data_IF_071595852507
#
_entry.id   IF_071595852507
#
_cell.length_a   1.000
_cell.length_b   1.000
_cell.length_c   1.000
_cell.angle_alpha   90.00
_cell.angle_beta   90.00
_cell.angle_gamma   90.00
#
_symmetry.space_group_name_H-M   'P 1'
#
loop_
_entity.id
_entity.type
_entity.pdbx_description
1 polymer ?
#
# COMPACT_ATOMS: atom_id res chain seq x y z
N UNK A 1 -10.35 -32.70 9.70
CA UNK A 1 -9.60 -32.15 10.42
C UNK A 1 -9.55 -31.27 9.42
N UNK A 2 -10.05 -30.03 9.68
CA UNK A 2 -9.57 -28.79 8.78
C UNK A 2 -8.06 -28.26 9.61
N UNK A 3 -6.97 -28.19 8.48
CA UNK A 3 -6.15 -27.67 8.88
C UNK A 3 -6.20 -26.32 8.61
N UNK A 4 -5.83 -25.41 9.70
CA UNK A 4 -6.06 -24.43 10.04
C UNK A 4 -4.98 -23.36 9.00
N UNK A 5 -5.54 -22.23 8.30
CA UNK A 5 -4.83 -21.18 7.33
C UNK A 5 -3.93 -21.01 7.69
N UNK A 6 -2.86 -21.52 6.80
CA UNK A 6 -1.37 -20.78 6.71
C UNK A 6 -0.87 -19.44 6.41
N UNK A 7 -1.33 -19.00 7.69
CA UNK A 7 -0.57 -17.38 7.29
C UNK A 7 0.93 -17.43 6.92
N UNK A 8 1.20 -17.37 5.64
CA UNK A 8 2.61 -17.33 6.30
C UNK A 8 2.95 -16.22 6.91
N UNK A 9 3.35 -16.15 7.87
CA UNK A 9 3.91 -15.32 8.90
C UNK A 9 5.45 -16.14 9.30
N UNK A 10 5.82 -15.06 8.51
CA UNK A 10 7.06 -14.87 8.71
C UNK A 10 8.62 -15.79 8.70
N UNK A 11 8.01 -17.24 8.88
CA UNK A 11 9.23 -18.26 8.56
C UNK A 11 9.36 -19.41 7.37
N UNK A 12 8.42 -19.12 6.73
CA UNK A 12 8.27 -20.23 5.33
C UNK A 12 8.06 -19.06 4.52
N UNK A 13 8.53 -17.81 3.95
CA UNK A 13 8.24 -17.14 3.10
C UNK A 13 9.57 -16.89 2.28
N UNK A 14 9.57 -17.95 1.33
CA UNK A 14 10.94 -18.03 0.37
C UNK A 14 11.30 -16.70 0.01
N UNK A 15 11.99 -16.01 0.23
CA UNK A 15 12.62 -14.35 -0.49
C UNK A 15 13.19 -14.97 -1.61
N UNK A 16 12.78 -14.75 -2.90
CA UNK A 16 13.20 -15.04 -4.21
C UNK A 16 14.19 -13.76 -4.51
N UNK A 17 15.27 -13.95 -5.20
CA UNK A 17 15.94 -13.28 -6.05
C UNK A 17 15.16 -12.64 -6.91
N UNK A 18 14.79 -11.48 -7.42
CA UNK A 18 13.93 -10.79 -8.76
C UNK A 18 14.58 -9.93 -8.94
N UNK A 19 14.56 -8.94 -9.98
CA UNK A 19 14.62 -7.89 -10.63
C UNK A 19 13.80 -7.08 -10.08
N UNK A 20 14.19 -5.62 -9.51
CA UNK A 20 12.61 -4.48 -9.21
C UNK A 20 12.22 -4.56 -10.50
N UNK A 21 11.21 -3.47 -10.46
CA UNK A 21 10.07 -3.41 -11.51
C UNK A 21 11.37 -2.42 -12.26
N UNK A 22 11.06 -2.55 -13.71
CA UNK A 22 12.13 -1.51 -14.47
C UNK A 22 11.90 -0.24 -14.69
N UNK A 23 13.20 0.67 -14.60
CA UNK A 23 13.20 2.38 -14.29
C UNK A 23 11.87 2.75 -15.10
N UNK A 24 12.20 2.29 -16.40
CA UNK A 24 10.66 3.32 -17.60
C UNK A 24 9.14 3.06 -17.34
N UNK A 25 9.76 2.18 -16.38
CA UNK A 25 7.53 1.75 -15.93
C UNK A 25 7.43 1.94 -14.61
N UNK A 26 8.50 2.87 -13.81
CA UNK A 26 8.40 3.38 -12.15
C UNK A 26 8.27 4.71 -12.14
N UNK A 27 7.73 5.09 -11.36
CA UNK A 27 7.34 6.86 -11.31
C UNK A 27 7.31 6.66 -9.81
N UNK A 28 7.84 8.24 -9.16
CA UNK A 28 7.10 8.86 -7.93
C UNK A 28 5.73 8.89 -8.05
N UNK A 29 4.87 8.78 -6.67
CA UNK A 29 3.47 8.83 -6.54
C UNK A 29 3.28 10.51 -6.95
N UNK A 30 2.60 10.84 -7.76
CA UNK A 30 1.53 12.21 -7.97
C UNK A 30 1.24 12.80 -7.07
N UNK A 31 1.03 12.90 -5.73
CA UNK A 31 0.74 13.27 -4.63
C UNK A 31 1.83 12.88 -3.69
N UNK A 32 2.84 12.91 -4.09
CA UNK A 32 4.06 12.66 -2.99
C UNK A 32 4.08 14.29 -2.31
N UNK A 33 4.39 14.28 -0.44
CA UNK A 33 4.36 15.56 0.51
C UNK A 33 5.81 15.79 0.09
N UNK A 34 5.75 17.16 -0.20
CA UNK A 34 6.67 18.06 0.22
C UNK A 34 8.01 17.30 0.76
N UNK A 35 7.64 17.22 1.78
CA UNK A 35 8.26 16.66 2.89
C UNK A 35 9.29 15.17 2.70
N UNK A 36 8.85 14.39 1.72
CA UNK A 36 9.29 13.09 1.48
C UNK A 36 10.38 13.58 0.15
N UNK A 37 10.15 14.53 -0.86
CA UNK A 37 10.79 15.13 -2.23
C UNK A 37 12.43 14.70 -1.97
N UNK A 38 13.22 15.05 -0.80
CA UNK A 38 14.28 14.73 -0.37
C UNK A 38 14.70 13.14 -0.54
N UNK A 39 14.09 12.43 -0.18
CA UNK A 39 14.01 10.86 -0.63
C UNK A 39 13.85 10.30 -2.12
N UNK A 40 13.22 10.65 -2.50
CA UNK A 40 13.13 10.87 -4.35
C UNK A 40 13.92 11.69 -5.15
N UNK A 41 15.00 12.25 -4.31
CA UNK A 41 16.22 12.95 -5.45
C UNK A 41 17.13 12.25 -6.19
N UNK A 42 17.47 11.28 -5.54
CA UNK A 42 18.01 9.80 -6.71
C UNK A 42 17.08 8.79 -7.44
N UNK A 43 17.27 8.97 -8.55
CA UNK A 43 16.64 8.02 -9.38
C UNK A 43 17.09 5.84 -8.86
N UNK A 44 17.83 6.63 -7.78
CA UNK A 44 17.56 4.69 -7.24
C UNK A 44 16.37 3.95 -6.42
N UNK A 45 16.48 2.45 -7.25
CA UNK A 45 15.33 1.95 -7.20
C UNK A 45 14.30 2.68 -5.37
N UNK A 46 13.14 1.82 -5.57
CA UNK A 46 12.78 1.94 -4.67
C UNK A 46 12.41 0.55 -3.10
N UNK A 47 12.44 0.83 -2.10
CA UNK A 47 12.02 -0.70 -1.30
C UNK A 47 10.45 -1.16 -1.17
N UNK A 48 9.92 -0.12 -2.13
CA UNK A 48 8.27 -0.75 -2.30
C UNK A 48 7.91 -0.44 -3.73
N UNK A 49 7.38 -1.00 -4.11
CA UNK A 49 6.68 -0.83 -5.59
C UNK A 49 5.08 -0.99 -5.37
N UNK A 50 4.09 -0.10 -5.33
CA UNK A 50 3.11 -0.45 -5.26
C UNK A 50 2.39 -0.15 -6.93
N UNK A 51 1.73 -1.24 -7.26
CA UNK A 51 1.11 -1.64 -8.80
C UNK A 51 -0.11 -0.72 -8.75
N UNK A 52 0.04 0.01 -10.28
CA UNK A 52 -1.28 1.19 -10.11
C UNK A 52 -2.86 1.21 -10.19
N UNK A 53 -2.97 -0.42 -9.93
CA UNK A 53 -3.94 -0.39 -9.96
C UNK A 53 -4.75 -0.90 -8.53
N UNK A 54 -3.47 -1.09 -7.32
CA UNK A 54 -4.18 -1.25 -6.10
C UNK A 54 -3.70 0.10 -5.80
N UNK A 55 -2.76 1.24 -6.01
CA UNK A 55 -2.83 2.56 -5.68
C UNK A 55 -4.49 3.28 -6.07
N UNK A 56 -4.78 2.62 -7.10
CA UNK A 56 -6.10 3.09 -8.03
C UNK A 56 -7.06 2.78 -6.66
N UNK A 57 -6.85 1.61 -6.25
CA UNK A 57 -8.03 1.20 -5.33
C UNK A 57 -8.63 1.79 -4.29
N UNK A 58 -6.71 2.16 -3.28
CA UNK A 58 -6.67 2.87 -1.93
C UNK A 58 -7.05 3.66 -2.34
N UNK A 59 -6.70 4.60 -3.22
CA UNK A 59 -7.22 6.05 -3.61
C UNK A 59 -8.60 6.25 -3.73
N UNK A 60 -9.10 5.48 -4.25
CA UNK A 60 -10.48 5.85 -4.68
C UNK A 60 -11.20 5.54 -3.08
N UNK A 61 -10.77 4.70 -2.68
CA UNK A 61 -11.15 3.97 -1.39
C UNK A 61 -11.09 5.33 -0.26
N UNK A 62 -10.33 5.78 0.00
CA UNK A 62 -9.89 6.92 0.83
C UNK A 62 -10.65 8.03 0.17
N UNK A 63 -10.84 8.47 -1.25
CA UNK A 63 -11.56 9.32 -1.75
C UNK A 63 -13.63 9.38 -1.64
N UNK A 64 -13.70 8.22 -1.12
CA UNK A 64 -15.30 7.68 -1.38
C UNK A 64 -15.64 8.21 0.17
N UNK A 65 -14.61 8.20 1.17
CA UNK A 65 -14.92 8.46 2.74
C UNK A 65 -14.63 9.89 2.67
N UNK A 66 -14.66 10.72 1.80
CA UNK A 66 -13.81 12.26 1.99
C UNK A 66 -15.34 12.54 2.55
N UNK A 67 -16.47 12.56 2.10
CA UNK A 67 -17.66 13.31 2.20
C UNK A 67 -18.42 13.18 3.39
N UNK A 68 -18.27 12.33 4.08
CA UNK A 68 -18.43 11.10 5.34
C UNK A 68 -17.48 11.79 6.51
N UNK A 69 -16.43 12.06 6.19
CA UNK A 69 -14.94 12.53 7.42
C UNK A 69 -15.18 11.25 7.81
N UNK A 70 -14.87 10.33 7.16
CA UNK A 70 -14.53 9.05 8.14
C UNK A 70 -13.30 8.76 7.29
N UNK A 71 -12.51 8.12 8.22
CA UNK A 71 -10.97 7.45 7.92
C UNK A 71 -11.09 5.88 7.24
N UNK A 72 -10.43 5.49 6.58
CA UNK A 72 -10.76 4.24 6.09
C UNK A 72 -9.19 3.17 6.35
N UNK A 73 -9.32 2.16 6.24
CA UNK A 73 -7.89 1.20 6.22
C UNK A 73 -8.19 -0.10 5.34
N UNK A 74 -7.06 -1.23 5.16
CA UNK A 74 -6.90 -2.02 4.47
C UNK A 74 -5.54 -2.64 4.29
N UNK A 75 -5.60 -3.60 3.66
CA UNK A 75 -4.22 -4.73 3.63
C UNK A 75 -3.56 -4.51 2.33
N UNK A 76 -2.55 -4.41 2.42
CA UNK A 76 -1.65 -4.54 0.95
C UNK A 76 -1.53 -5.80 1.15
N UNK A 77 -1.49 -6.49 -0.19
CA UNK A 77 -1.28 -7.97 -0.76
C UNK A 77 -0.20 -8.05 -1.83
N UNK A 78 0.70 -8.71 -1.35
CA UNK A 78 1.50 -8.81 -2.69
C UNK A 78 2.97 -9.82 -2.17
N UNK A 79 4.17 -9.74 -2.95
CA UNK A 79 5.07 -10.66 -2.85
C UNK A 79 6.21 -9.70 -2.10
N UNK A 80 7.54 -10.55 -1.63
CA UNK A 80 8.75 -9.43 -1.06
C UNK A 80 9.87 -10.35 -2.09
N UNK A 81 10.91 -10.00 -2.21
CA UNK A 81 12.17 -10.06 -3.08
C UNK A 81 13.29 -9.73 -2.37
N UNK A 82 14.20 -9.96 -2.91
CA UNK A 82 15.72 -9.44 -2.93
C UNK A 82 16.10 -9.10 -4.10
N UNK A 83 16.79 -8.04 -4.39
CA UNK A 83 17.86 -7.62 -5.29
C UNK A 83 19.00 -7.07 -5.30
N UNK A 84 20.22 -8.01 -5.60
CA UNK A 84 21.71 -7.71 -4.77
C UNK A 84 21.87 -7.98 -3.25
N UNK A 85 21.06 -8.42 -2.82
CA UNK A 85 21.16 -8.31 -0.85
C UNK A 85 20.12 -7.24 -0.65
N UNK A 86 19.29 -6.58 -1.27
CA UNK A 86 18.39 -5.54 -0.46
C UNK A 86 17.12 -6.11 -1.09
N UNK A 87 16.34 -6.31 0.32
CA UNK A 87 15.11 -6.98 0.48
C UNK A 87 14.21 -5.11 -0.16
N UNK A 88 12.95 -5.76 -1.34
CA UNK A 88 11.90 -5.09 -1.96
C UNK A 88 10.53 -5.74 -1.75
N UNK A 89 9.59 -4.74 -1.58
CA UNK A 89 8.02 -5.22 -1.55
C UNK A 89 7.87 -4.58 -2.64
N UNK A 90 6.83 -5.74 -3.42
CA UNK A 90 5.71 -5.42 -4.45
C UNK A 90 4.68 -5.67 -4.37
N UNK A 91 3.82 -4.61 -3.55
CA UNK A 91 2.17 -4.55 -3.65
C UNK A 91 1.76 -4.95 -4.71
N UNK A 92 0.95 -5.77 -5.34
CA UNK A 92 0.11 -6.08 -6.16
C UNK A 92 -1.41 -5.79 -6.15
N UNK A 93 -1.88 -6.16 -4.99
CA UNK A 93 -3.41 -5.55 -4.36
C UNK A 93 -3.59 -5.20 -3.33
N UNK A 94 -4.95 -5.13 -3.31
CA UNK A 94 -5.32 -4.51 -1.94
C UNK A 94 -6.71 -5.11 -1.61
N UNK A 95 -6.69 -5.45 -0.12
CA UNK A 95 -8.15 -5.77 0.17
C UNK A 95 -8.94 -5.39 1.59
N UNK A 96 -9.98 -5.07 1.79
CA UNK A 96 -11.01 -4.31 2.60
C UNK A 96 -11.86 -5.50 3.22
N UNK A 97 -11.90 -5.21 4.81
CA UNK A 97 -13.06 -6.08 5.66
C UNK A 97 -13.64 -4.81 6.03
N UNK A 98 -14.57 -5.35 6.42
CA UNK A 98 -15.85 -4.16 7.18
C UNK A 98 -15.17 -3.42 8.44
N UNK A 99 -15.23 -2.37 8.16
CA UNK A 99 -14.04 -1.78 9.92
C UNK A 99 -15.24 -0.96 10.46
N UNK A 100 -14.89 -1.06 11.71
CA UNK A 100 -15.51 -0.01 12.72
C UNK A 100 -14.39 1.53 12.31
N UNK A 101 -14.97 2.17 11.66
CA UNK A 101 -14.43 3.46 11.53
C UNK A 101 -15.04 4.89 12.28
N UNK A 102 -14.17 5.78 12.54
CA UNK A 102 -14.40 6.54 12.96
C UNK A 102 -13.92 7.99 13.07
N UNK A 103 -13.92 8.99 12.71
CA UNK A 103 -13.58 10.12 12.20
C UNK A 103 -11.79 10.51 12.32
N UNK A 104 -11.71 9.84 13.25
CA UNK A 104 -9.73 9.81 13.68
C UNK A 104 -9.04 8.81 13.84
N UNK A 105 -9.62 7.59 14.11
CA UNK A 105 -9.01 6.35 14.22
C UNK A 105 -9.81 5.35 13.33
N UNK A 106 -9.26 4.25 12.90
CA UNK A 106 -10.00 2.90 12.47
C UNK A 106 -9.15 2.35 13.12
N UNK A 107 -10.00 0.58 14.00
CA UNK A 107 -9.39 -0.56 14.34
C UNK A 107 -9.96 -1.74 13.21
N UNK A 108 -9.29 -2.67 13.41
CA UNK A 108 -9.88 -4.37 12.73
C UNK A 108 -10.12 -4.62 13.94
N UNK A 109 -11.44 -5.17 13.58
CA UNK A 109 -12.54 -6.07 13.70
C UNK A 109 -11.32 -7.75 13.95
N UNK A 110 -11.25 -8.18 14.96
CA UNK A 110 -10.78 -9.27 14.91
C UNK A 110 -11.38 -10.47 13.43
N UNK A 111 -12.91 -10.38 13.79
CA UNK A 111 -13.71 -11.38 13.27
C UNK A 111 -13.52 -11.08 11.65
N UNK A 112 -13.79 -10.09 11.43
CA UNK A 112 -13.04 -9.35 9.96
C UNK A 112 -12.03 -9.63 9.62
N UNK A 113 -10.83 -9.75 10.04
CA UNK A 113 -9.48 -9.78 10.36
C UNK A 113 -9.56 -11.77 9.46
N UNK A 114 -10.65 -12.53 9.92
CA UNK A 114 -10.05 -13.88 10.01
C UNK A 114 -11.02 -14.34 8.52
N UNK A 115 -12.48 -13.56 8.42
CA UNK A 115 -13.00 -14.34 7.13
C UNK A 115 -12.41 -13.59 5.94
N UNK A 116 -11.78 -12.28 6.18
CA UNK A 116 -10.59 -12.06 4.92
C UNK A 116 -9.26 -12.56 4.43
N UNK A 117 -8.86 -13.96 5.51
CA UNK A 117 -8.35 -14.59 5.19
C UNK A 117 -8.45 -15.83 4.43
N UNK A 118 -9.49 -16.21 5.56
CA UNK A 118 -10.04 -17.35 4.85
C UNK A 118 -10.40 -16.95 3.34
N UNK A 119 -11.32 -16.37 2.65
CA UNK A 119 -11.60 -15.63 1.74
C UNK A 119 -10.67 -15.56 0.00
N UNK A 120 -9.09 -15.40 0.92
CA UNK A 120 -7.80 -14.94 -0.01
C UNK A 120 -7.19 -16.68 0.05
N UNK A 121 -7.00 -17.26 0.86
CA UNK A 121 -7.09 -18.65 0.93
C UNK A 121 -8.30 -19.75 -0.15
N UNK A 122 -9.11 -19.36 -0.21
CA UNK A 122 -10.15 -20.10 -1.10
C UNK A 122 -9.48 -19.81 -3.01
N UNK A 123 -9.43 -18.59 -2.93
CA UNK A 123 -8.74 -18.01 -4.29
C UNK A 123 -7.90 -18.41 -4.78
N UNK A 124 -6.97 -19.30 -4.16
CA UNK A 124 -5.70 -19.93 -4.56
C UNK A 124 -4.66 -18.53 -4.64
N UNK A 125 -4.44 -17.49 -4.34
CA UNK A 125 -3.68 -16.34 -4.61
C UNK A 125 -2.77 -16.64 -3.49
N UNK A 126 -1.55 -16.35 -4.21
CA UNK A 126 -0.52 -16.29 -3.89
C UNK A 126 0.61 -15.13 -2.90
N UNK A 127 -0.72 -14.34 -2.70
CA UNK A 127 -0.03 -12.93 -2.47
C UNK A 127 0.13 -12.83 -0.74
N UNK A 128 1.07 -12.83 -0.12
CA UNK A 128 1.51 -12.55 1.68
C UNK A 128 1.20 -11.10 1.47
N UNK A 129 0.60 -10.92 2.67
CA UNK A 129 0.76 -9.60 3.62
C UNK A 129 1.87 -9.15 3.78
N UNK A 130 1.54 -7.79 3.05
CA UNK A 130 3.14 -6.65 3.19
C UNK A 130 2.81 -5.70 3.49
N UNK A 131 1.75 -5.07 4.31
CA UNK A 131 1.70 -4.08 5.07
C UNK A 131 0.22 -3.95 5.07
N UNK A 132 -0.06 -3.06 5.95
CA UNK A 132 -1.32 -2.10 5.29
C UNK A 132 -1.51 -0.71 4.87
N UNK A 133 -2.41 -0.16 4.50
CA UNK A 133 -2.94 1.35 4.43
C UNK A 133 -4.28 1.53 5.23
N UNK A 134 -4.10 3.47 5.23
CA UNK A 134 -4.91 4.05 5.68
C UNK A 134 -4.81 5.52 5.65
N UNK A 135 -6.37 6.01 5.69
CA UNK A 135 -6.33 7.89 5.36
C UNK A 135 -6.25 8.42 6.72
N UNK A 136 -5.79 9.63 6.14
CA UNK A 136 -6.01 11.19 7.41
C UNK A 136 -6.14 11.91 6.85
N UNK A 137 -7.69 12.48 6.36
CA UNK A 137 -8.85 13.24 5.41
C UNK A 137 -8.13 14.59 6.23
N UNK A 138 -7.28 15.34 5.70
CA UNK A 138 -7.16 16.81 5.93
C UNK A 138 -6.33 16.63 6.56
N UNK A 139 -5.26 15.98 7.64
CA UNK A 139 -4.11 16.39 8.32
C UNK A 139 -2.43 16.14 7.65
N UNK A 140 -2.65 15.32 6.80
CA UNK A 140 -1.32 14.79 5.53
C UNK A 140 -0.74 13.78 6.18
N UNK A 141 -0.03 13.09 5.73
CA UNK A 141 0.81 11.80 5.86
C UNK A 141 1.60 11.88 7.00
N UNK A 142 1.21 10.82 8.33
CA UNK A 142 2.50 10.61 9.21
C UNK A 142 1.47 9.90 10.06
N UNK A 143 2.44 8.85 10.95
CA UNK A 143 1.95 7.67 11.72
C UNK A 143 1.62 8.59 13.17
N UNK A 144 0.11 8.43 14.00
CA UNK A 144 -0.07 8.40 14.74
C UNK A 144 0.28 7.53 16.05
N UNK A 145 0.57 7.86 17.57
CA UNK A 145 0.34 6.96 18.19
C UNK A 145 -0.27 5.18 18.23
N UNK A 146 -1.54 5.53 17.76
CA UNK A 146 -2.31 4.63 17.60
C UNK A 146 -1.52 3.87 16.32
N UNK A 147 -1.28 4.12 15.31
CA UNK A 147 -0.74 3.74 13.87
C UNK A 147 0.62 3.04 13.63
N UNK A 148 1.50 3.75 15.06
CA UNK A 148 3.02 3.03 15.47
C UNK A 148 2.96 1.98 16.63
N UNK A 149 1.59 1.97 17.38
CA UNK A 149 0.98 0.53 18.14
C UNK A 149 0.39 -0.71 17.23
N UNK A 150 -0.13 0.19 16.03
CA UNK A 150 -0.99 -0.90 15.19
C UNK A 150 0.52 -1.47 14.47
N UNK A 151 1.44 -0.50 13.85
CA UNK A 151 2.83 -1.11 12.93
C UNK A 151 3.37 -2.09 13.95
N UNK A 152 3.83 -1.44 14.82
CA UNK A 152 4.48 -2.28 15.94
C UNK A 152 3.83 -3.87 16.51
N UNK A 153 2.67 -3.56 16.33
CA UNK A 153 2.13 -5.02 17.29
C UNK A 153 1.52 -5.42 16.17
N UNK A 154 1.31 -5.47 14.98
CA UNK A 154 0.62 -6.18 13.74
C UNK A 154 1.56 -6.59 12.70
N UNK A 155 2.26 -5.16 12.59
CA UNK A 155 3.21 -5.03 11.00
C UNK A 155 4.23 -5.16 11.66
N UNK A 156 5.38 -5.81 12.50
CA UNK A 156 6.16 -5.65 12.87
C UNK A 156 7.57 -6.25 12.18
N UNK A 157 7.88 -6.73 10.45
CA UNK A 157 8.57 -7.46 9.77
C UNK A 157 8.82 -6.13 9.24
N UNK A 158 10.63 -6.45 8.41
CA UNK A 158 11.08 -5.11 7.47
C UNK A 158 10.32 -4.69 6.47
N UNK A 159 9.76 -5.79 5.68
CA UNK A 159 9.31 -5.45 4.62
C UNK A 159 7.79 -4.73 4.96
N UNK A 160 7.43 -4.78 5.76
CA UNK A 160 5.78 -4.61 6.26
C UNK A 160 5.73 -2.72 6.26
N UNK A 161 5.08 -2.37 5.08
CA UNK A 161 4.77 -0.82 4.42
C UNK A 161 3.10 -0.31 5.46
N UNK A 162 3.33 0.97 6.37
CA UNK A 162 2.32 1.65 6.48
C UNK A 162 2.13 2.50 5.35
N UNK A 163 0.88 2.44 4.62
CA UNK A 163 0.50 3.73 3.76
C UNK A 163 -0.19 4.17 4.08
N UNK A 164 -0.01 5.93 3.74
CA UNK A 164 -0.82 6.61 4.65
C UNK A 164 -1.27 7.90 3.20
N UNK A 165 -2.33 7.60 3.14
CA UNK A 165 -3.40 8.69 2.21
C UNK A 165 -3.92 9.55 2.37
N UNK A 166 -3.73 11.34 2.64
CA UNK A 166 -4.50 12.33 2.95
C UNK A 166 -5.32 12.47 1.48
N UNK A 167 -6.78 12.45 1.32
CA UNK A 167 -7.33 12.48 -0.09
C UNK A 167 -7.59 14.25 0.08
N UNK A 168 -7.56 14.71 0.97
CA UNK A 168 -8.20 15.89 0.88
C UNK A 168 -6.82 16.90 0.63
N UNK A 169 -5.51 16.70 1.03
CA UNK A 169 -4.47 17.58 0.43
C UNK A 169 -3.99 16.87 -0.52
N UNK A 170 -4.48 15.97 -1.12
CA UNK A 170 -3.61 14.95 -2.28
C UNK A 170 -2.39 14.73 -1.73
N UNK A 171 -2.39 13.47 -0.66
CA UNK A 171 -0.22 12.94 -0.46
C UNK A 171 -0.65 11.63 0.08
N UNK A 172 0.45 11.03 -0.51
CA UNK A 172 0.44 9.71 -0.18
C UNK A 172 1.85 9.51 0.07
N UNK A 173 2.10 9.14 1.33
CA UNK A 173 3.35 8.19 2.03
C UNK A 173 3.54 7.23 2.61
N UNK A 174 4.66 6.47 2.61
CA UNK A 174 4.75 5.07 2.99
C UNK A 174 6.15 5.50 4.30
N UNK A 175 5.87 4.52 5.23
CA UNK A 175 6.26 4.48 6.56
C UNK A 175 6.50 2.54 6.85
N UNK A 176 7.73 2.73 7.33
CA UNK A 176 8.28 1.41 7.75
C UNK A 176 8.59 1.04 8.92
N UNK A 177 9.00 0.01 9.34
CA UNK A 177 10.24 -0.16 11.11
C UNK A 177 11.84 -0.25 10.48
N UNK A 178 12.28 0.22 11.18
CA UNK A 178 13.96 0.15 10.81
C UNK A 178 14.36 0.27 12.31
N UNK A 179 15.07 -1.08 12.52
CA UNK A 179 15.47 -1.19 14.22
C UNK A 179 14.49 -1.02 15.20
N UNK A 180 13.08 -1.11 15.29
CA UNK A 180 11.97 -0.98 16.31
C UNK A 180 11.37 0.72 15.96
N UNK A 181 12.41 1.59 15.07
CA UNK A 181 11.43 2.95 15.01
C UNK A 181 10.99 3.43 13.26
N UNK A 182 10.11 4.12 13.85
CA UNK A 182 9.56 4.31 12.35
C UNK A 182 10.13 5.24 11.23
N UNK A 183 10.21 5.00 9.96
CA UNK A 183 10.79 6.00 9.48
C UNK A 183 10.03 6.05 8.05
N UNK A 184 10.41 7.02 7.24
CA UNK A 184 10.03 6.80 5.77
C UNK A 184 10.22 5.66 5.11
N UNK A 185 9.32 5.28 3.95
CA UNK A 185 9.77 4.35 3.11
C UNK A 185 9.77 5.10 1.72
N UNK A 186 10.89 4.70 0.60
CA UNK A 186 11.03 4.96 -0.73
C UNK A 186 10.08 4.13 -1.29
N UNK A 187 8.54 4.82 -2.17
CA UNK A 187 7.91 3.77 -2.36
C UNK A 187 7.69 4.25 -3.89
N UNK A 188 7.95 3.69 -5.16
CA UNK A 188 7.22 3.74 -6.09
C UNK A 188 6.00 3.38 -6.87
N UNK A 189 5.44 3.74 -8.04
CA UNK A 189 3.92 3.11 -8.41
C UNK A 189 4.88 2.55 -9.72
N UNK A 190 4.64 1.05 -10.05
CA UNK A 190 4.76 0.69 -11.08
C UNK A 190 3.61 0.20 -12.31
N UNK A 191 3.79 0.15 -12.98
CA UNK A 191 2.91 -0.55 -14.42
C UNK A 191 3.31 -1.73 -15.13
N UNK A 192 2.51 -1.97 -15.50
CA UNK A 192 2.83 -3.26 -16.86
C UNK A 192 2.62 -2.30 -18.56
N UNK A 193 3.41 -2.68 -19.07
CA UNK A 193 3.57 -1.88 -20.57
C UNK A 193 2.50 -1.42 -21.00
N UNK A 194 1.91 -1.61 -21.04
CA UNK A 194 0.64 -1.20 -21.88
C UNK A 194 -0.53 -0.56 -21.04
N UNK A 195 0.24 -0.09 -19.35
CA UNK A 195 -1.07 0.67 -18.21
C UNK A 195 -0.14 1.90 -17.72
N UNK A 196 0.21 3.01 -18.41
CA UNK A 196 0.74 4.23 -17.60
C UNK A 196 0.31 4.63 -16.68
N UNK A 197 0.65 4.92 -15.67
CA UNK A 197 -0.39 5.47 -14.60
C UNK A 197 -0.67 7.27 -14.36
N UNK A 198 0.06 7.82 -15.31
CA UNK A 198 -0.50 9.42 -15.35
C UNK A 198 -0.61 9.74 -16.49
N UNK A 199 -1.16 8.72 -17.73
CA UNK A 199 -0.78 8.97 -19.23
C UNK A 199 -2.56 9.51 -19.56
N UNK A 200 -3.07 10.82 -19.54
CA UNK A 200 -3.74 11.51 -20.37
C UNK A 200 -3.53 12.21 -20.85
N UNK A 201 -2.75 12.76 -21.69
CA UNK A 201 -2.58 14.52 -22.38
C UNK A 201 -3.56 14.60 -23.25
N UNK A 202 -4.22 13.31 -23.94
CA UNK A 202 -5.12 13.91 -25.00
C UNK A 202 -6.45 13.24 -24.70
N UNK A 203 -7.80 13.03 -23.98
CA UNK A 203 -8.96 12.45 -25.14
C UNK A 203 -9.52 13.26 -25.82
N UNK A 204 -9.60 13.21 -27.32
CA UNK A 204 -10.13 14.21 -27.67
C UNK A 204 -11.63 13.70 -27.83
N UNK A 205 -12.54 15.08 -27.62
CA UNK A 205 -13.86 14.76 -27.36
C UNK A 205 -14.33 14.09 -28.14
N UNK A 206 -15.32 12.97 -28.23
CA UNK A 206 -15.68 12.92 -29.31
C UNK A 206 -17.39 13.82 -29.60
N UNK A 207 -16.59 14.37 -31.28
CA UNK A 207 -18.11 15.57 -31.14
C UNK A 207 -19.19 14.95 -31.41
N UNK A 208 -20.26 15.77 -30.70
CA UNK A 208 -21.25 14.86 -30.43
C UNK A 208 -21.62 15.57 -31.61
N UNK A 209 -22.63 15.11 -33.10
CA UNK A 209 -23.32 15.62 -33.74
C UNK A 209 -24.49 15.77 -33.01
N UNK A 210 -25.08 17.33 -33.45
CA UNK A 210 -25.63 18.19 -33.15
C UNK A 210 -26.99 17.60 -33.85
#
# INVERSE_FOLDING_TARGET
>A
MKRAPVILGGKDLEVEEMLPPAEERTLPHKWLPKEATSLYADSKGAEMYLFKTAEEKVRNHALSQVKPGLEVMGFLLGEVFTHEGVEYTVVRDVATTDLEATSVSVRFDPEGFESLFDSLECARFRYVLVGWYHSHPGHGCFLSSTDISTQKGMFDRAYHTALVVDPIRKEMDAFCLSNGEVRRRKFLVYWDEFQNPYYGESVRPRKIRM
#
